data_IF_597668003558
#
_entry.id   IF_597668003558
#
_cell.length_a   1.000
_cell.length_b   1.000
_cell.length_c   1.000
_cell.angle_alpha   90.00
_cell.angle_beta   90.00
_cell.angle_gamma   90.00
#
_symmetry.space_group_name_H-M   'P 1'
#
loop_
_entity.id
_entity.type
_entity.pdbx_description
1 polymer ?
#
# COMPACT_ATOMS: atom_id res chain seq x y z
N UNK A 1 -7.01 19.23 30.96
CA UNK A 1 -7.63 19.10 29.00
C UNK A 1 -6.46 18.79 28.47
N UNK A 2 -6.25 17.80 27.43
CA UNK A 2 -5.09 17.88 26.63
C UNK A 2 -5.17 18.26 25.31
N UNK A 3 -4.89 19.11 24.86
CA UNK A 3 -5.06 19.88 23.96
C UNK A 3 -3.51 19.55 22.93
N UNK A 4 -4.10 19.25 21.87
CA UNK A 4 -3.37 18.92 20.58
C UNK A 4 -2.84 20.73 20.46
N UNK A 5 -1.64 20.91 20.22
CA UNK A 5 -1.16 22.21 19.88
C UNK A 5 -1.26 22.37 18.14
N UNK A 6 -2.18 22.88 17.54
CA UNK A 6 -2.12 23.02 16.31
C UNK A 6 -1.32 24.25 15.57
N UNK A 7 -0.38 24.39 14.91
CA UNK A 7 0.18 25.65 14.10
C UNK A 7 -0.27 25.14 12.53
N UNK A 8 -0.59 26.49 11.78
CA UNK A 8 -0.73 26.39 10.64
C UNK A 8 0.11 26.73 9.64
N UNK A 9 0.49 26.42 8.23
CA UNK A 9 1.54 26.83 6.99
C UNK A 9 0.76 26.83 6.20
N UNK A 10 0.73 28.34 5.00
CA UNK A 10 0.52 28.18 3.74
C UNK A 10 0.64 27.14 2.77
N UNK A 11 -0.05 26.70 2.00
CA UNK A 11 0.46 25.69 0.89
C UNK A 11 1.32 26.78 -0.69
N UNK A 12 1.97 26.93 -0.43
CA UNK A 12 2.98 27.99 -1.76
C UNK A 12 2.20 27.69 -2.83
N UNK A 13 1.81 26.43 -3.27
CA UNK A 13 1.10 26.00 -4.61
C UNK A 13 -0.47 26.63 -4.29
N UNK A 14 -0.73 27.13 -3.64
CA UNK A 14 -2.46 27.74 -3.84
C UNK A 14 -2.42 28.70 -4.84
N UNK A 15 -3.61 28.32 -5.73
CA UNK A 15 -4.06 29.12 -6.27
C UNK A 15 -5.74 29.32 -6.75
N UNK A 16 -5.99 30.20 -6.45
CA UNK A 16 -7.95 30.77 -6.29
C UNK A 16 -8.52 29.96 -7.97
N UNK A 17 -7.86 29.51 -8.74
CA UNK A 17 -8.40 29.12 -10.07
C UNK A 17 -8.55 27.59 -9.88
N UNK A 18 -7.89 26.75 -9.19
CA UNK A 18 -7.90 25.29 -8.96
C UNK A 18 -9.57 24.59 -8.65
N UNK A 19 -10.15 24.33 -8.97
CA UNK A 19 -11.55 23.52 -8.59
C UNK A 19 -11.94 23.95 -7.32
N UNK A 20 -13.03 22.48 -6.94
CA UNK A 20 -14.20 23.07 -6.09
C UNK A 20 -13.50 22.87 -4.18
N UNK A 21 -12.31 21.84 -4.26
CA UNK A 21 -11.85 21.70 -2.96
C UNK A 21 -10.38 21.90 -2.98
N UNK A 22 -9.45 22.70 -2.57
CA UNK A 22 -8.12 23.11 -2.67
C UNK A 22 -7.30 23.32 -1.08
N UNK A 23 -6.39 22.31 -1.93
CA UNK A 23 -5.14 22.19 -0.39
C UNK A 23 -4.80 23.68 -0.27
N UNK A 24 -5.20 24.11 1.36
CA UNK A 24 -4.55 25.51 1.12
C UNK A 24 -3.75 25.75 2.46
N UNK A 25 -3.67 25.01 3.55
CA UNK A 25 -3.12 24.73 4.48
C UNK A 25 -2.53 23.78 4.73
N UNK A 26 -1.11 23.48 5.49
CA UNK A 26 -0.77 22.09 6.50
C UNK A 26 -0.97 22.78 8.01
N UNK A 27 -1.27 22.10 8.17
CA UNK A 27 -1.15 21.95 9.94
C UNK A 27 -0.34 21.04 10.26
N UNK A 28 0.44 21.94 11.22
CA UNK A 28 1.67 21.03 12.46
C UNK A 28 0.58 20.33 13.52
N UNK A 29 1.13 19.44 13.97
CA UNK A 29 0.12 18.85 15.15
C UNK A 29 1.11 17.99 16.33
N UNK A 30 1.05 19.07 17.48
CA UNK A 30 2.04 18.31 18.66
C UNK A 30 1.10 17.56 19.48
N UNK A 31 1.50 16.29 19.32
CA UNK A 31 0.93 14.87 20.14
C UNK A 31 1.28 14.85 21.50
N UNK A 32 2.20 15.90 22.00
CA UNK A 32 2.47 15.99 23.36
C UNK A 32 1.96 16.03 23.94
N UNK A 33 0.31 16.29 23.82
CA UNK A 33 -0.46 16.83 25.27
C UNK A 33 -1.13 15.05 25.24
N UNK A 34 -1.11 13.84 24.25
CA UNK A 34 -1.69 12.38 24.62
C UNK A 34 -0.60 11.84 24.85
N UNK A 35 0.57 12.10 25.43
CA UNK A 35 2.07 11.33 25.68
C UNK A 35 2.62 10.75 24.53
N UNK A 36 2.26 11.42 22.99
CA UNK A 36 3.18 11.12 22.01
C UNK A 36 4.31 11.64 22.07
N UNK A 37 5.30 11.70 21.59
CA UNK A 37 6.55 12.78 21.28
C UNK A 37 6.51 12.74 19.71
N UNK A 38 5.54 12.70 19.42
CA UNK A 38 5.94 12.69 17.67
C UNK A 38 4.97 14.17 17.20
N UNK A 39 5.65 15.04 16.19
CA UNK A 39 4.93 16.00 15.39
C UNK A 39 4.22 15.72 14.50
N UNK A 40 2.83 15.57 14.04
CA UNK A 40 2.22 15.67 12.43
C UNK A 40 3.00 16.86 11.84
N UNK A 41 3.78 16.51 10.95
CA UNK A 41 4.25 17.99 9.97
C UNK A 41 3.35 18.83 8.93
N UNK A 42 2.17 17.65 8.61
CA UNK A 42 1.72 18.35 7.05
C UNK A 42 0.71 17.83 7.15
N UNK A 43 -0.64 17.69 8.48
CA UNK A 43 -1.73 17.19 8.08
C UNK A 43 -2.40 18.71 6.69
N UNK A 44 -3.41 17.87 6.24
CA UNK A 44 -3.51 18.73 4.76
C UNK A 44 -4.83 19.10 5.12
N UNK A 45 -4.95 20.47 4.80
CA UNK A 45 -6.29 21.32 5.87
C UNK A 45 -6.55 21.92 3.87
N UNK A 46 -8.09 21.16 3.77
CA UNK A 46 -8.58 21.82 2.27
C UNK A 46 -9.45 23.07 2.81
N UNK A 47 -10.01 23.88 1.54
CA UNK A 47 -11.11 24.99 1.24
C UNK A 47 -11.25 24.99 0.38
N UNK A 48 -12.80 25.29 0.36
CA UNK A 48 -14.25 25.21 -0.41
C UNK A 48 -14.94 26.68 0.02
N UNK A 49 -15.01 27.56 -0.72
CA UNK A 49 -16.10 28.71 -0.64
C UNK A 49 -17.45 27.56 -1.12
N UNK A 50 -18.41 28.57 -0.60
CA UNK A 50 -20.11 27.87 -0.67
C UNK A 50 -20.67 28.36 -1.57
N UNK A 51 -20.99 28.19 -2.39
CA UNK A 51 -21.95 28.55 -3.79
C UNK A 51 -22.88 29.48 -3.04
N UNK A 52 -23.71 28.77 -1.99
CA UNK A 52 -25.30 28.98 -1.14
C UNK A 52 -24.30 28.51 0.09
N UNK A 53 -24.09 29.63 0.59
CA UNK A 53 -23.82 30.13 2.30
C UNK A 53 -24.78 29.37 2.83
N UNK A 54 -24.62 28.70 4.69
CA UNK A 54 -25.59 28.51 5.17
C UNK A 54 -25.38 29.39 6.09
N UNK A 55 -26.50 30.40 6.85
CA UNK A 55 -26.00 31.33 7.74
C UNK A 55 -24.51 31.69 7.61
N UNK A 56 -24.10 32.46 8.55
CA UNK A 56 -22.70 32.94 8.57
C UNK A 56 -21.95 32.46 7.76
N UNK A 57 -21.94 31.35 7.70
CA UNK A 57 -20.34 30.29 7.08
C UNK A 57 -20.77 30.58 5.39
N UNK A 58 -19.27 31.08 4.99
CA UNK A 58 -19.51 30.92 3.82
C UNK A 58 -18.46 30.41 3.24
N UNK A 59 -17.36 29.58 3.96
CA UNK A 59 -16.58 28.47 3.74
C UNK A 59 -16.46 27.48 4.90
N UNK A 60 -15.74 26.21 3.99
CA UNK A 60 -15.73 25.05 4.96
C UNK A 60 -14.13 24.55 4.69
N UNK A 61 -13.62 24.34 5.62
CA UNK A 61 -12.47 23.94 5.98
C UNK A 61 -12.64 22.24 6.41
N UNK A 62 -12.06 21.44 5.31
CA UNK A 62 -12.02 19.99 5.42
C UNK A 62 -11.02 19.67 5.74
N UNK A 63 -10.49 18.36 6.54
CA UNK A 63 -9.51 17.56 6.80
C UNK A 63 -9.75 16.87 6.97
N UNK A 64 -8.84 15.18 6.97
CA UNK A 64 -9.11 14.14 7.01
C UNK A 64 -8.04 13.43 7.89
N UNK A 65 -8.61 12.69 8.96
CA UNK A 65 -7.86 12.04 9.92
C UNK A 65 -7.77 10.44 9.68
N UNK A 66 -7.05 9.42 9.52
CA UNK A 66 -7.56 8.00 9.04
C UNK A 66 -8.07 7.85 8.53
N UNK A 67 -8.49 8.99 7.29
CA UNK A 67 -9.90 8.56 6.18
C UNK A 67 -10.74 9.23 7.14
N UNK A 68 -10.91 9.82 7.90
CA UNK A 68 -12.56 10.55 8.37
C UNK A 68 -12.75 11.98 8.14
N UNK A 69 -13.50 11.89 7.47
CA UNK A 69 -13.83 13.45 6.89
C UNK A 69 -13.92 14.52 8.31
N UNK A 70 -13.45 15.69 8.91
CA UNK A 70 -13.78 16.54 9.56
C UNK A 70 -13.74 18.24 9.23
N UNK A 71 -14.94 18.47 9.01
CA UNK A 71 -15.19 19.82 8.01
C UNK A 71 -15.76 20.24 9.38
N UNK A 72 -15.56 21.88 9.04
CA UNK A 72 -15.60 23.39 10.11
C UNK A 72 -16.07 24.62 9.27
N UNK A 73 -16.99 25.29 9.14
CA UNK A 73 -16.92 26.49 9.32
C UNK A 73 -15.34 27.58 9.26
N UNK A 74 -14.65 27.38 10.08
CA UNK A 74 -13.49 28.02 10.51
C UNK A 74 -12.13 26.77 11.20
N UNK A 75 -11.75 27.87 11.19
CA UNK A 75 -10.06 27.06 11.60
C UNK A 75 -10.06 26.17 13.03
N UNK A 76 -10.42 27.28 13.72
CA UNK A 76 -10.67 27.53 15.31
C UNK A 76 -11.88 25.79 15.90
N UNK A 77 -13.08 26.05 15.34
CA UNK A 77 -13.95 24.27 15.13
C UNK A 77 -13.18 23.66 14.63
N UNK A 78 -12.09 23.27 13.53
CA UNK A 78 -11.52 22.33 13.20
C UNK A 78 -10.58 21.96 14.13
N UNK A 79 -9.35 22.82 14.66
CA UNK A 79 -8.72 22.19 15.88
C UNK A 79 -9.21 21.48 16.80
N UNK A 80 -11.05 21.80 17.10
CA UNK A 80 -11.51 20.87 18.62
C UNK A 80 -11.83 19.75 17.79
N UNK A 81 -12.12 19.49 16.23
CA UNK A 81 -12.46 18.18 15.73
C UNK A 81 -11.58 16.98 15.60
N UNK A 82 -10.08 18.02 15.28
CA UNK A 82 -9.16 17.31 15.30
C UNK A 82 -8.61 16.66 16.37
N UNK A 83 -8.72 17.54 17.51
CA UNK A 83 -8.62 17.32 18.78
C UNK A 83 -9.16 15.78 19.47
N UNK A 84 -10.32 16.43 19.07
CA UNK A 84 -11.83 14.69 19.86
C UNK A 84 -11.43 13.98 18.98
N UNK A 85 -11.14 14.05 17.13
CA UNK A 85 -10.67 12.24 17.27
C UNK A 85 -10.08 11.96 17.30
N UNK A 86 -8.62 12.93 17.38
CA UNK A 86 -7.06 12.24 17.47
C UNK A 86 -7.46 11.74 19.27
N UNK A 87 -8.09 11.95 20.17
CA UNK A 87 -8.61 11.44 21.62
C UNK A 87 -9.18 10.14 20.99
N UNK A 88 -9.59 9.87 20.17
CA UNK A 88 -10.69 8.44 19.82
C UNK A 88 -9.88 7.50 19.30
N UNK A 89 -8.98 8.11 18.57
CA UNK A 89 -8.04 6.52 17.96
C UNK A 89 -6.47 6.58 18.47
N UNK A 90 -6.28 7.75 19.21
CA UNK A 90 -5.12 7.57 20.20
C UNK A 90 -5.40 6.48 21.36
N UNK A 91 -4.76 5.48 21.35
CA UNK A 91 -4.35 4.37 22.47
C UNK A 91 -3.35 4.02 22.88
N UNK A 92 -3.17 3.85 24.45
CA UNK A 92 -1.94 3.15 24.97
C UNK A 92 -0.64 4.07 24.89
N UNK A 93 -1.21 5.29 24.78
CA UNK A 93 0.05 6.42 24.04
C UNK A 93 1.06 6.77 22.68
N UNK A 94 -0.38 5.43 21.72
CA UNK A 94 0.37 5.60 20.52
C UNK A 94 -0.57 5.73 19.29
N UNK A 95 -0.40 6.16 18.64
CA UNK A 95 -1.22 6.20 17.00
C UNK A 95 -1.59 4.73 16.70
N UNK A 96 -2.33 4.76 15.46
CA UNK A 96 -2.70 3.35 15.29
C UNK A 96 -1.16 3.30 14.33
N UNK A 97 -0.54 2.44 13.91
CA UNK A 97 0.22 2.49 12.64
C UNK A 97 -0.04 1.90 11.73
N UNK A 98 -1.16 0.87 11.77
CA UNK A 98 -1.81 0.19 10.57
C UNK A 98 -3.74 0.59 10.88
N UNK A 99 -4.20 0.03 9.68
CA UNK A 99 -5.97 -0.57 9.88
C UNK A 99 -6.40 -1.66 8.96
N UNK A 100 -6.80 -2.86 10.15
CA UNK A 100 -7.42 -3.77 8.82
C UNK A 100 -8.78 -3.03 8.04
N UNK A 101 -9.17 -3.25 7.17
CA UNK A 101 -10.23 -2.81 6.48
C UNK A 101 -11.03 -4.33 6.03
N UNK A 102 -12.38 -4.07 6.40
CA UNK A 102 -13.17 -5.33 5.27
C UNK A 102 -14.76 -4.52 5.33
N UNK A 103 -14.83 -4.82 3.76
CA UNK A 103 -15.50 -3.69 3.15
C UNK A 103 -15.71 -2.10 3.85
N UNK A 104 -16.56 -1.32 4.00
CA UNK A 104 -16.71 -0.38 4.24
C UNK A 104 -15.68 -0.12 5.78
N UNK A 105 -15.95 -0.78 6.63
CA UNK A 105 -15.26 -0.68 8.19
C UNK A 105 -13.58 -1.11 8.36
N UNK A 106 -12.91 -0.23 8.91
CA UNK A 106 -11.75 -0.05 9.37
C UNK A 106 -11.38 0.02 10.61
N UNK A 107 -10.46 -1.19 11.32
CA UNK A 107 -10.01 -0.67 12.70
C UNK A 107 -8.57 -0.76 12.70
N UNK A 108 -8.24 -0.42 14.42
CA UNK A 108 -6.91 0.63 14.03
C UNK A 108 -6.10 -0.40 14.48
N UNK A 109 -4.97 -0.91 14.25
CA UNK A 109 -3.84 -1.71 14.94
C UNK A 109 -2.57 -1.00 15.36
N UNK A 110 -2.69 -1.31 16.68
CA UNK A 110 -1.33 -0.68 17.15
C UNK A 110 0.07 -1.09 17.55
N UNK A 111 0.82 -0.98 18.00
CA UNK A 111 2.20 -1.33 18.34
C UNK A 111 2.62 -0.75 19.86
N UNK A 112 1.89 -1.04 20.96
CA UNK A 112 2.49 -0.39 22.09
C UNK A 112 3.56 -1.61 22.61
N UNK A 113 4.93 -1.24 22.50
CA UNK A 113 6.25 -2.06 22.41
C UNK A 113 6.44 -2.84 21.46
N UNK A 114 6.50 -4.39 21.67
CA UNK A 114 7.09 -5.10 21.02
C UNK A 114 5.80 -6.05 19.97
N UNK A 115 4.70 -5.87 20.06
CA UNK A 115 3.80 -6.73 19.71
C UNK A 115 2.84 -6.09 18.95
N UNK A 116 2.06 -5.73 17.73
CA UNK A 116 0.86 -5.55 17.00
C UNK A 116 -0.28 -5.72 18.17
N UNK A 117 -1.22 -5.09 17.97
CA UNK A 117 -2.10 -5.45 18.92
C UNK A 117 -3.48 -4.91 17.98
N UNK A 118 -4.69 -5.68 18.02
CA UNK A 118 -5.85 -5.33 17.24
C UNK A 118 -6.86 -5.75 17.82
N UNK A 119 -7.82 -5.08 18.23
CA UNK A 119 -9.13 -5.70 18.32
C UNK A 119 -10.78 -4.66 17.22
N UNK A 120 -11.61 -5.73 17.14
CA UNK A 120 -12.57 -5.24 16.76
C UNK A 120 -13.88 -5.21 17.69
N UNK A 121 -15.25 -4.48 17.28
CA UNK A 121 -15.95 -4.50 18.59
C UNK A 121 -16.31 -5.96 18.78
N UNK A 122 -16.80 -6.17 19.86
CA UNK A 122 -17.04 -7.82 20.34
C UNK A 122 -16.35 -9.21 19.86
N UNK A 123 -15.18 -8.84 19.23
CA UNK A 123 -14.01 -9.49 19.12
C UNK A 123 -12.89 -10.15 20.12
N UNK A 124 -12.24 -11.06 20.00
CA UNK A 124 -11.23 -11.35 20.63
C UNK A 124 -10.28 -10.30 20.43
N UNK A 125 -9.11 -9.93 21.06
CA UNK A 125 -7.72 -9.65 21.07
C UNK A 125 -6.81 -10.44 20.42
N UNK A 126 -6.14 -9.32 18.89
CA UNK A 126 -5.37 -10.16 18.69
C UNK A 126 -3.69 -9.26 18.71
N UNK A 127 -3.13 -10.44 19.02
CA UNK A 127 -1.75 -9.89 19.23
C UNK A 127 -0.60 -10.59 18.29
N UNK A 128 0.67 -10.21 17.87
CA UNK A 128 1.31 -10.60 17.27
C UNK A 128 2.72 -10.23 16.57
N UNK A 129 3.73 -10.64 16.58
CA UNK A 129 4.87 -9.30 16.25
C UNK A 129 5.27 -8.99 15.26
N UNK A 130 4.34 -8.98 14.14
CA UNK A 130 4.58 -8.38 12.65
C UNK A 130 3.73 -9.04 12.07
N UNK A 131 3.30 -7.84 11.55
CA UNK A 131 1.84 -7.04 10.54
C UNK A 131 1.27 -8.16 9.93
N UNK A 132 2.15 -9.34 9.18
CA UNK A 132 1.83 -9.81 7.58
C UNK A 132 1.08 -11.25 8.87
N UNK A 133 2.21 -11.88 10.04
CA UNK A 133 0.92 -12.59 10.83
C UNK A 133 -0.09 -12.52 11.53
N UNK A 134 0.14 -11.26 11.84
CA UNK A 134 -1.28 -10.30 12.74
C UNK A 134 -2.48 -10.31 11.42
N UNK A 135 -2.17 -10.03 9.67
CA UNK A 135 -2.68 -9.83 8.59
C UNK A 135 -3.64 -11.37 8.41
N UNK A 136 -2.72 -12.79 8.32
CA UNK A 136 -3.16 -13.97 8.58
C UNK A 136 -4.29 -14.35 9.74
N UNK A 137 -4.21 -13.81 11.23
CA UNK A 137 -4.44 -14.23 11.64
C UNK A 137 -5.89 -13.62 11.80
N UNK A 138 -6.16 -12.49 11.53
CA UNK A 138 -7.29 -11.31 11.20
C UNK A 138 -8.03 -12.29 10.15
N UNK A 139 -7.42 -12.50 9.22
CA UNK A 139 -8.08 -13.01 7.48
C UNK A 139 -8.88 -14.12 7.87
N UNK A 140 -8.15 -15.01 8.93
CA UNK A 140 -8.74 -16.31 8.90
C UNK A 140 -10.08 -16.40 10.38
N UNK A 141 -9.67 -15.60 10.95
CA UNK A 141 -10.61 -15.06 11.76
C UNK A 141 -11.98 -15.04 11.15
N UNK A 142 -12.00 -13.91 10.49
CA UNK A 142 -12.90 -13.42 9.55
C UNK A 142 -13.68 -14.31 8.79
N UNK A 143 -12.71 -15.02 8.67
CA UNK A 143 -13.48 -16.21 7.34
C UNK A 143 -14.41 -17.60 8.48
N UNK A 144 -13.28 -17.42 9.38
CA UNK A 144 -14.46 -18.69 9.81
C UNK A 144 -15.61 -17.96 10.61
N UNK A 145 -15.71 -17.01 11.21
CA UNK A 145 -16.95 -16.04 11.55
C UNK A 145 -17.91 -15.68 10.14
N UNK A 146 -17.60 -16.14 9.01
CA UNK A 146 -18.69 -15.80 7.74
C UNK A 146 -18.19 -14.07 7.10
N UNK A 147 -17.82 -13.31 7.82
CA UNK A 147 -17.17 -11.93 7.45
C UNK A 147 -16.33 -11.45 5.89
N UNK A 148 -15.69 -12.54 5.75
CA UNK A 148 -14.90 -12.80 4.32
C UNK A 148 -15.12 -13.88 3.58
N UNK A 149 -15.30 -14.37 2.45
CA UNK A 149 -15.09 -15.17 1.52
C UNK A 149 -13.70 -15.99 1.67
N UNK A 150 -12.75 -15.08 1.84
CA UNK A 150 -11.08 -15.63 1.56
C UNK A 150 -10.14 -14.20 2.22
N UNK A 151 -8.89 -14.81 2.64
CA UNK A 151 -8.67 -14.03 3.14
C UNK A 151 -7.67 -12.43 2.11
N UNK A 152 -8.05 -12.47 0.95
CA UNK A 152 -7.74 -11.66 -0.12
C UNK A 152 -8.55 -10.41 0.37
N UNK A 153 -9.90 -10.60 0.96
CA UNK A 153 -11.31 -9.19 0.65
C UNK A 153 -10.67 -9.12 2.52
N UNK A 154 -9.35 -8.83 2.72
CA UNK A 154 -9.24 -8.10 4.38
C UNK A 154 -8.06 -7.09 3.66
N UNK A 155 -8.58 -6.04 3.51
CA UNK A 155 -7.29 -4.90 3.45
C UNK A 155 -7.05 -4.65 4.21
N UNK A 156 -5.33 -3.77 4.24
CA UNK A 156 -4.23 -3.31 5.23
C UNK A 156 -4.16 -1.80 4.59
N UNK A 157 -3.93 -0.95 5.30
CA UNK A 157 -3.98 0.39 5.36
C UNK A 157 -3.22 0.86 6.44
N UNK A 158 -2.18 1.52 5.95
CA UNK A 158 -1.15 1.96 7.09
C UNK A 158 -1.15 3.71 7.08
N UNK A 159 -1.47 4.12 8.40
CA UNK A 159 -1.31 5.31 8.57
C UNK A 159 -0.29 5.81 8.40
N UNK A 160 0.13 6.67 7.79
CA UNK A 160 1.45 8.23 8.02
C UNK A 160 1.99 9.06 8.74
N UNK A 161 1.90 8.84 10.04
CA UNK A 161 2.78 10.03 11.29
C UNK A 161 2.84 11.31 10.54
N UNK A 162 2.90 11.23 9.57
CA UNK A 162 3.44 12.26 8.47
C UNK A 162 2.23 13.99 8.02
N UNK A 163 1.13 12.74 8.33
CA UNK A 163 0.35 13.83 7.71
C UNK A 163 -1.22 12.75 8.11
N UNK A 164 -1.00 11.91 8.88
CA UNK A 164 -2.22 11.08 9.46
C UNK A 164 -3.34 10.07 8.66
N UNK A 165 -2.75 10.79 7.13
CA UNK A 165 -3.49 10.01 5.89
C UNK A 165 -3.49 8.54 6.30
N UNK A 166 -4.49 7.62 5.57
CA UNK A 166 -4.57 5.90 5.07
C UNK A 166 -4.20 5.32 3.86
N UNK A 167 -3.04 4.90 4.11
CA UNK A 167 -2.56 4.70 3.11
C UNK A 167 -2.63 3.06 2.39
N UNK A 168 -3.35 2.82 1.20
CA UNK A 168 -3.85 1.22 0.58
C UNK A 168 -2.07 0.68 0.20
N UNK A 169 -1.79 -0.41 0.37
CA UNK A 169 -0.44 -1.17 -0.37
C UNK A 169 -0.02 -0.44 -1.72
N UNK A 170 1.06 0.32 -1.98
CA UNK A 170 1.36 0.17 -3.29
C UNK A 170 1.76 -0.49 -4.41
N UNK A 171 2.21 -2.20 -3.82
CA UNK A 171 2.08 -3.46 -3.96
C UNK A 171 2.19 -4.51 -2.91
N UNK A 172 2.21 -5.42 -3.34
CA UNK A 172 2.45 -6.89 -1.99
C UNK A 172 3.51 -7.54 -2.88
N UNK A 173 4.67 -7.86 -2.23
CA UNK A 173 5.19 -9.11 -2.19
C UNK A 173 5.09 -10.46 -1.78
N UNK A 174 4.86 -11.28 -3.04
CA UNK A 174 4.18 -12.55 -2.65
C UNK A 174 5.08 -13.89 -3.26
N UNK A 175 5.19 -14.92 -2.38
CA UNK A 175 5.63 -16.00 -2.55
C UNK A 175 4.29 -17.01 -3.54
N UNK A 176 4.76 -17.61 -3.84
CA UNK A 176 4.18 -18.97 -4.63
C UNK A 176 3.66 -20.15 -3.47
N UNK A 177 4.46 -19.92 -2.31
CA UNK A 177 3.88 -20.72 -1.15
C UNK A 177 3.59 -20.05 -0.36
N UNK A 178 1.73 -20.47 -0.05
CA UNK A 178 0.83 -19.75 0.76
C UNK A 178 0.95 -19.75 2.27
N UNK A 179 1.74 -20.45 2.71
CA UNK A 179 1.82 -20.81 4.39
C UNK A 179 2.84 -19.01 4.62
N UNK A 180 3.33 -18.61 4.03
CA UNK A 180 4.33 -17.47 3.78
C UNK A 180 3.37 -16.59 3.51
N UNK A 181 3.28 -15.36 4.97
CA UNK A 181 2.78 -14.15 4.45
C UNK A 181 2.88 -13.10 3.47
N UNK A 182 2.49 -12.76 2.73
CA UNK A 182 2.06 -11.35 1.57
C UNK A 182 2.71 -10.23 2.85
N UNK A 183 4.37 -9.94 2.22
CA UNK A 183 4.72 -8.36 2.36
C UNK A 183 4.20 -7.12 1.85
N UNK A 184 3.44 -6.48 2.58
CA UNK A 184 2.49 -5.11 2.19
C UNK A 184 3.77 -4.35 1.65
N UNK A 185 4.01 -3.09 0.39
CA UNK A 185 4.15 -2.09 0.38
C UNK A 185 3.70 -0.77 0.50
N UNK A 186 4.18 -0.46 1.53
CA UNK A 186 3.53 1.42 1.38
C UNK A 186 4.20 2.41 1.39
N UNK A 187 3.77 3.27 0.48
CA UNK A 187 3.94 4.47 0.06
C UNK A 187 3.59 5.43 1.71
N UNK A 188 4.74 6.25 1.92
CA UNK A 188 5.08 6.58 3.07
C UNK A 188 4.98 8.40 2.92
N UNK A 189 4.55 9.24 3.18
CA UNK A 189 5.23 10.60 3.09
C UNK A 189 6.01 10.94 4.49
N UNK A 190 6.87 11.47 3.81
CA UNK A 190 8.18 12.76 4.72
C UNK A 190 7.96 13.73 3.91
N UNK A 191 9.41 14.58 5.17
CA UNK A 191 9.59 16.07 4.40
C UNK A 191 10.61 16.14 3.25
N UNK A 192 11.11 14.69 2.84
CA UNK A 192 12.03 14.89 1.57
C UNK A 192 11.35 14.03 0.20
N UNK A 193 9.82 14.08 0.61
CA UNK A 193 8.75 13.35 -0.31
C UNK A 193 8.34 12.18 -0.15
N UNK A 194 8.20 10.92 -0.90
CA UNK A 194 7.92 10.20 -0.69
C UNK A 194 8.51 8.61 -1.04
N UNK A 195 8.20 8.16 0.50
CA UNK A 195 9.11 6.70 0.59
C UNK A 195 8.30 5.60 0.15
N UNK A 196 8.91 4.62 0.00
CA UNK A 196 8.02 3.02 0.29
C UNK A 196 8.98 2.19 1.14
N UNK A 197 7.93 1.30 2.21
CA UNK A 197 8.18 0.98 3.55
C UNK A 197 7.87 -0.41 3.15
N UNK A 198 8.68 -1.12 3.73
CA UNK A 198 8.26 -2.65 3.76
C UNK A 198 8.16 -2.65 5.30
N UNK A 199 7.10 -3.41 5.82
CA UNK A 199 7.40 -3.79 7.04
C UNK A 199 7.50 -5.47 6.88
N UNK A 200 8.71 -6.42 7.70
CA UNK A 200 9.22 -7.42 7.76
C UNK A 200 9.74 -8.44 9.03
N UNK A 201 8.76 -8.63 9.70
CA UNK A 201 8.78 -9.16 10.97
C UNK A 201 8.96 -7.57 11.96
N UNK A 202 9.92 -7.09 12.89
CA UNK A 202 10.02 -6.46 13.60
C UNK A 202 10.92 -5.25 12.89
N UNK A 203 11.46 -5.15 11.96
CA UNK A 203 11.97 -4.14 11.32
C UNK A 203 11.23 -3.09 9.81
N UNK A 204 11.13 -1.80 9.44
CA UNK A 204 10.46 -1.63 8.83
C UNK A 204 12.00 -1.21 7.96
N UNK A 205 12.06 -1.56 6.62
CA UNK A 205 12.78 -1.24 5.28
C UNK A 205 12.63 -0.01 4.10
N UNK A 206 13.17 0.89 4.01
CA UNK A 206 12.44 1.83 3.13
C UNK A 206 13.40 2.16 1.95
N UNK A 207 12.76 2.70 0.84
CA UNK A 207 13.64 3.24 0.06
C UNK A 207 12.75 4.35 -0.76
N UNK A 208 13.88 5.43 -1.39
CA UNK A 208 12.74 6.28 -2.10
C UNK A 208 11.87 5.76 -3.44
N UNK A 209 10.57 6.61 -3.29
CA UNK A 209 9.92 6.38 -4.42
C UNK A 209 10.50 6.06 -5.50
N UNK A 210 11.22 7.37 -6.26
CA UNK A 210 11.74 7.67 -7.50
C UNK A 210 11.01 6.82 -8.28
N UNK A 211 9.49 7.38 -8.35
CA UNK A 211 7.95 6.99 -9.53
C UNK A 211 8.09 5.90 -9.48
N UNK A 212 8.48 4.94 -8.76
CA UNK A 212 7.81 3.77 -8.56
C UNK A 212 9.11 2.66 -8.17
N UNK A 213 10.51 3.20 -9.03
CA UNK A 213 11.57 2.14 -8.97
C UNK A 213 12.02 2.13 -7.62
N UNK A 214 12.06 2.23 -6.76
CA UNK A 214 12.16 2.32 -5.58
C UNK A 214 11.75 0.84 -4.42
N UNK A 215 10.60 0.55 -5.65
CA UNK A 215 10.38 -1.29 -5.15
C UNK A 215 11.64 -2.01 -5.65
N UNK A 216 12.45 -2.19 -6.70
CA UNK A 216 13.41 -3.02 -6.60
C UNK A 216 14.22 -3.34 -5.78
N UNK A 217 14.44 -2.20 -5.16
CA UNK A 217 15.46 -1.83 -3.82
C UNK A 217 14.67 -2.67 -2.57
N UNK A 218 13.70 -2.37 -2.36
CA UNK A 218 12.85 -3.02 -1.71
C UNK A 218 13.11 -4.57 -1.38
N UNK A 219 12.57 -5.02 -2.66
CA UNK A 219 12.42 -6.36 -3.16
C UNK A 219 13.40 -6.86 -2.60
N UNK A 220 14.89 -6.41 -3.44
CA UNK A 220 16.59 -7.00 -2.67
C UNK A 220 16.45 -7.35 -1.24
N UNK A 221 16.73 -6.07 -0.60
CA UNK A 221 16.71 -6.38 0.58
C UNK A 221 15.61 -7.61 1.82
N UNK A 222 13.82 -7.32 0.71
CA UNK A 222 13.26 -8.35 1.38
C UNK A 222 13.71 -9.55 1.14
N UNK A 223 13.85 -9.78 -0.31
CA UNK A 223 14.64 -11.56 -0.87
C UNK A 223 15.51 -12.12 0.26
N UNK A 224 16.13 -11.05 0.47
CA UNK A 224 17.93 -11.41 1.11
C UNK A 224 17.23 -11.90 2.75
N UNK A 225 16.55 -10.91 3.33
CA UNK A 225 16.17 -11.37 4.14
C UNK A 225 15.15 -12.29 4.82
N UNK A 226 14.74 -12.77 3.88
CA UNK A 226 13.48 -14.01 3.68
C UNK A 226 14.63 -15.39 3.22
N UNK A 227 15.37 -14.99 2.15
CA UNK A 227 16.24 -16.10 2.38
C UNK A 227 17.41 -16.46 3.52
N UNK A 228 17.91 -15.49 4.15
CA UNK A 228 17.91 -15.68 5.30
C UNK A 228 17.50 -16.46 6.51
N UNK A 229 16.09 -16.09 6.73
CA UNK A 229 15.73 -16.39 7.46
C UNK A 229 15.61 -18.12 7.21
N UNK A 230 15.68 -18.54 5.53
CA UNK A 230 15.40 -19.78 5.57
C UNK A 230 13.66 -20.23 4.70
N UNK A 231 12.90 -18.49 4.81
CA UNK A 231 11.30 -18.52 4.27
C UNK A 231 11.90 -18.95 2.96
N UNK A 232 12.70 -18.57 2.01
CA UNK A 232 12.60 -18.62 0.80
C UNK A 232 14.08 -19.42 0.40
N UNK A 233 14.01 -20.47 -0.76
CA UNK A 233 14.99 -21.19 -1.12
C UNK A 233 15.75 -20.10 -1.98
N UNK A 234 15.63 -19.56 -2.83
CA UNK A 234 16.01 -18.29 -3.99
C UNK A 234 15.48 -16.90 -3.93
N UNK A 235 16.37 -16.17 -3.92
CA UNK A 235 16.24 -14.66 -3.89
C UNK A 235 14.81 -13.90 -4.56
N UNK A 236 14.85 -14.71 -5.79
CA UNK A 236 13.50 -14.21 -6.57
C UNK A 236 12.36 -15.56 -6.63
N UNK A 237 12.42 -15.78 -5.48
CA UNK A 237 11.13 -16.92 -5.43
C UNK A 237 9.65 -15.69 -5.33
N UNK A 238 10.07 -14.74 -4.55
CA UNK A 238 8.91 -13.19 -4.14
C UNK A 238 8.98 -12.98 -6.00
N UNK A 239 7.55 -12.15 -6.09
CA UNK A 239 6.75 -11.77 -6.89
C UNK A 239 5.92 -10.51 -6.65
N UNK A 240 5.77 -9.24 -7.29
CA UNK A 240 5.41 -7.84 -6.49
C UNK A 240 3.80 -8.19 -7.54
N UNK A 241 3.27 -8.01 -6.95
CA UNK A 241 1.69 -7.71 -7.32
C UNK A 241 0.59 -6.50 -6.53
N UNK A 242 -0.47 -7.00 -7.15
CA UNK A 242 -1.56 -5.87 -7.34
C UNK A 242 -0.66 -3.98 -7.17
N UNK A 243 0.20 -4.17 -8.64
CA UNK A 243 0.70 -2.67 -8.69
C UNK A 243 -0.53 -2.41 -9.34
N UNK A 244 -1.35 -0.93 -9.02
CA UNK A 244 -2.10 -0.19 -9.86
C UNK A 244 -1.82 0.16 -11.19
N UNK A 245 -2.22 0.24 -12.54
CA UNK A 245 -2.18 0.50 -13.97
C UNK A 245 -1.25 1.52 -13.78
N UNK A 246 -1.90 3.18 -13.18
CA UNK A 246 -1.34 4.35 -12.95
C UNK A 246 0.22 4.30 -12.36
N UNK A 247 0.35 3.18 -11.23
CA UNK A 247 2.01 3.20 -10.95
C UNK A 247 3.24 2.20 -11.36
N UNK A 248 2.25 1.46 -12.21
CA UNK A 248 2.54 0.98 -13.41
C UNK A 248 3.09 2.13 -14.56
N UNK A 249 2.56 2.01 -15.20
CA UNK A 249 2.60 3.70 -15.94
C UNK A 249 4.19 4.22 -15.83
N UNK A 250 3.75 5.21 -14.50
CA UNK A 250 5.22 5.63 -14.14
C UNK A 250 6.57 4.62 -13.91
N UNK A 251 6.05 3.20 -13.21
CA UNK A 251 7.66 2.49 -13.31
C UNK A 251 7.96 1.93 -14.18
N UNK A 252 7.50 1.76 -15.38
CA UNK A 252 6.88 1.65 -16.71
C UNK A 252 7.89 2.45 -17.95
N UNK A 253 7.89 3.31 -17.80
CA UNK A 253 8.43 4.54 -18.34
C UNK A 253 10.32 4.99 -18.35
N UNK A 254 10.23 4.23 -17.08
CA UNK A 254 11.31 3.86 -15.88
C UNK A 254 12.63 2.61 -16.58
N UNK A 255 11.80 1.79 -17.31
CA UNK A 255 12.14 0.54 -17.75
C UNK A 255 12.81 0.54 -19.00
N UNK A 256 13.67 -0.49 -18.94
CA UNK A 256 14.33 -0.78 -21.01
C UNK A 256 13.61 -1.70 -21.21
N UNK A 257 12.58 -1.43 -22.31
CA UNK A 257 12.14 -2.51 -23.02
C UNK A 257 13.41 -3.64 -23.45
N UNK A 258 12.86 -4.77 -23.42
CA UNK A 258 13.58 -5.96 -24.45
C UNK A 258 12.98 -6.06 -25.77
N UNK A 259 13.85 -6.83 -26.45
CA UNK A 259 13.56 -7.24 -27.82
C UNK A 259 13.10 -8.49 -27.79
N UNK A 260 12.53 -9.11 -26.61
CA UNK A 260 11.81 -10.53 -26.31
C UNK A 260 10.21 -10.19 -25.47
N UNK A 261 9.61 -10.95 -25.71
CA UNK A 261 8.64 -10.97 -24.66
C UNK A 261 7.88 -12.48 -24.48
N UNK A 262 7.26 -12.66 -23.46
CA UNK A 262 6.84 -13.78 -23.01
C UNK A 262 5.60 -14.61 -23.37
N UNK A 263 5.31 -15.90 -23.81
CA UNK A 263 4.31 -15.87 -24.86
C UNK A 263 3.93 -16.81 -24.48
N UNK A 264 2.68 -17.24 -24.25
CA UNK A 264 1.65 -18.48 -24.07
C UNK A 264 0.72 -18.68 -24.52
N UNK A 265 0.18 -19.59 -24.78
CA UNK A 265 -1.40 -19.75 -25.09
C UNK A 265 -2.63 -20.30 -23.48
N UNK A 266 -3.55 -19.40 -23.37
CA UNK A 266 -4.68 -20.05 -22.54
C UNK A 266 -5.59 -19.89 -23.27
N UNK A 267 -6.72 -20.94 -22.07
CA UNK A 267 -7.97 -20.97 -22.44
C UNK A 267 -8.98 -19.62 -22.07
N UNK A 268 -9.69 -19.22 -22.97
CA UNK A 268 -10.95 -18.19 -22.56
C UNK A 268 -11.94 -18.90 -23.44
N UNK A 269 -13.29 -18.77 -22.60
CA UNK A 269 -14.26 -18.91 -23.08
C UNK A 269 -14.80 -20.30 -24.28
N UNK A 270 -13.76 -21.31 -24.13
CA UNK A 270 -13.44 -22.63 -24.76
C UNK A 270 -13.16 -22.22 -25.92
N UNK A 271 -11.59 -20.76 -26.33
CA UNK A 271 -11.07 -20.83 -26.97
C UNK A 271 -9.28 -20.68 -26.85
N UNK A 272 -9.02 -21.15 -27.23
CA UNK A 272 -7.34 -21.07 -27.14
C UNK A 272 -6.67 -19.53 -27.73
N UNK A 273 -6.23 -18.73 -26.67
CA UNK A 273 -5.77 -17.20 -27.03
C UNK A 273 -4.45 -17.21 -26.53
N UNK A 274 -3.77 -16.64 -27.47
CA UNK A 274 -2.30 -16.04 -27.27
C UNK A 274 -2.37 -14.73 -26.79
N UNK A 275 -1.27 -14.98 -25.25
CA UNK A 275 -0.89 -14.02 -24.58
C UNK A 275 0.55 -13.50 -24.39
N UNK A 276 0.68 -12.12 -24.91
CA UNK A 276 2.32 -11.73 -24.64
C UNK A 276 2.17 -10.92 -23.76
N UNK A 277 3.23 -11.05 -22.90
CA UNK A 277 3.68 -10.52 -21.82
C UNK A 277 5.04 -9.63 -21.84
N UNK A 278 4.91 -8.60 -21.93
CA UNK A 278 6.05 -7.48 -22.21
C UNK A 278 7.20 -7.75 -21.29
N UNK A 279 8.24 -7.82 -21.58
CA UNK A 279 9.60 -7.74 -21.32
C UNK A 279 10.57 -6.83 -20.88
N UNK A 280 11.21 -6.68 -20.11
CA UNK A 280 12.23 -5.38 -19.47
C UNK A 280 13.34 -5.57 -19.04
N UNK A 281 14.23 -4.65 -19.45
CA UNK A 281 15.54 -4.67 -18.23
C UNK A 281 15.68 -4.19 -17.38
N UNK A 282 16.44 -3.66 -16.59
CA UNK A 282 16.73 -3.27 -15.42
C UNK A 282 18.43 -2.96 -15.74
N UNK A 283 18.79 -3.00 -14.22
CA UNK A 283 20.83 -2.88 -14.79
C UNK A 283 21.08 -4.17 -14.35
N UNK A 284 20.44 -5.09 -14.02
CA UNK A 284 21.25 -6.64 -13.36
C UNK A 284 19.92 -7.72 -13.51
N UNK A 285 18.93 -7.39 -13.85
CA UNK A 285 17.44 -8.16 -13.84
C UNK A 285 16.52 -7.91 -15.13
N UNK A 286 16.45 -9.06 -15.08
CA UNK A 286 14.82 -9.02 -16.04
C UNK A 286 13.41 -9.22 -15.78
N UNK A 287 12.64 -8.04 -16.22
CA UNK A 287 10.88 -8.16 -15.32
C UNK A 287 10.02 -8.61 -16.55
N UNK A 288 9.06 -9.56 -16.02
CA UNK A 288 8.40 -9.61 -16.72
C UNK A 288 7.00 -9.05 -16.25
N UNK A 289 6.16 -8.53 -17.02
CA UNK A 289 4.81 -7.86 -16.14
C UNK A 289 3.84 -7.91 -17.33
N UNK A 290 3.30 -9.38 -16.29
CA UNK A 290 1.73 -9.98 -16.59
C UNK A 290 0.32 -8.65 -15.81
N UNK A 291 -0.48 -8.55 -16.92
CA UNK A 291 -1.88 -8.03 -16.69
C UNK A 291 -2.60 -9.34 -15.62
N UNK A 292 -3.06 -9.07 -14.20
CA UNK A 292 -4.35 -9.99 -13.92
C UNK A 292 -5.85 -9.20 -14.76
N UNK A 293 -6.69 -10.34 -14.23
CA UNK A 293 -8.02 -9.63 -14.89
C UNK A 293 -9.06 -8.86 -14.62
N UNK A 294 -7.71 -7.96 -13.25
CA UNK A 294 -8.65 -6.44 -12.76
C UNK A 294 -7.59 -5.53 -13.45
N UNK A 295 -6.87 -5.62 -14.11
CA UNK A 295 -5.95 -4.67 -14.56
C UNK A 295 -4.65 -4.40 -13.99
N UNK A 296 -4.49 -5.10 -12.74
CA UNK A 296 -3.63 -4.60 -12.10
C UNK A 296 -2.44 -5.37 -12.85
N UNK A 297 -1.01 -4.55 -12.04
CA UNK A 297 0.18 -5.52 -12.96
C UNK A 297 1.13 -6.70 -11.48
N UNK A 298 1.38 -7.66 -12.27
CA UNK A 298 2.50 -8.78 -11.57
C UNK A 298 4.03 -8.70 -12.59
N UNK A 299 4.63 -8.34 -11.32
CA UNK A 299 5.92 -8.46 -11.85
C UNK A 299 6.64 -9.84 -11.16
N UNK A 300 7.17 -10.66 -12.41
CA UNK A 300 8.67 -11.26 -12.22
C UNK A 300 9.96 -10.65 -12.56
N UNK A 301 10.87 -11.13 -11.27
CA UNK A 301 11.98 -10.72 -11.95
C UNK A 301 13.04 -11.47 -11.30
N UNK A 302 14.17 -11.96 -12.35
CA UNK A 302 14.93 -12.83 -12.57
C UNK A 302 16.44 -12.27 -13.14
N UNK A 303 17.92 -13.17 -12.83
CA UNK A 303 18.51 -12.51 -13.93
C UNK A 303 18.85 -12.44 -15.02
N UNK A 304 17.75 -13.78 -15.61
CA UNK A 304 18.08 -14.39 -16.97
C UNK A 304 16.76 -14.45 -17.45
N UNK A 305 16.43 -14.20 -18.68
CA UNK A 305 15.19 -14.14 -19.49
C UNK A 305 14.89 -15.66 -19.35
N UNK A 306 15.25 -16.83 -19.34
CA UNK A 306 14.75 -18.58 -19.39
C UNK A 306 14.13 -18.17 -17.89
N UNK A 307 15.03 -17.82 -16.65
CA UNK A 307 14.56 -18.50 -15.57
C UNK A 307 13.38 -17.59 -15.10
N UNK A 308 13.72 -16.22 -15.56
CA UNK A 308 11.72 -15.21 -15.78
C UNK A 308 10.93 -15.70 -15.95
N UNK A 309 11.05 -16.28 -17.52
CA UNK A 309 9.96 -16.98 -18.20
C UNK A 309 9.73 -18.24 -17.50
N UNK A 310 10.42 -19.13 -16.77
CA UNK A 310 10.08 -20.63 -16.36
C UNK A 310 9.51 -19.61 -14.93
N UNK A 311 9.50 -18.76 -14.35
CA UNK A 311 8.60 -18.20 -12.96
C UNK A 311 7.66 -18.26 -13.56
N UNK A 312 7.14 -17.61 -14.63
CA UNK A 312 5.83 -16.84 -15.31
C UNK A 312 5.49 -18.07 -15.25
N UNK A 313 5.93 -19.11 -16.12
CA UNK A 313 5.53 -20.48 -16.15
C UNK A 313 4.52 -21.31 -14.74
N UNK A 314 5.31 -21.39 -14.02
CA UNK A 314 5.09 -21.80 -12.76
C UNK A 314 3.57 -21.17 -11.84
N UNK A 315 3.74 -20.14 -12.05
CA UNK A 315 2.91 -18.99 -11.00
C UNK A 315 1.81 -19.61 -12.23
N UNK A 316 1.69 -19.15 -13.88
CA UNK A 316 0.20 -19.33 -14.66
C UNK A 316 -0.18 -20.86 -14.13
N UNK A 317 0.98 -22.09 -14.29
CA UNK A 317 0.40 -23.27 -14.01
C UNK A 317 -0.03 -23.33 -12.36
N UNK A 318 0.68 -23.06 -11.62
CA UNK A 318 -0.23 -22.55 -9.90
C UNK A 318 -1.36 -22.52 -10.25
N UNK A 319 -2.05 -21.25 -10.90
CA UNK A 319 -3.53 -20.93 -10.75
C UNK A 319 -4.35 -21.37 -11.67
N UNK A 320 -3.94 -22.61 -12.63
CA UNK A 320 -4.63 -23.25 -14.00
C UNK A 320 -4.58 -22.66 -15.07
N UNK A 321 -4.19 -21.35 -15.20
CA UNK A 321 -3.91 -20.92 -16.83
C UNK A 321 -3.55 -21.66 -17.57
N UNK A 322 -2.47 -22.68 -17.79
CA UNK A 322 -1.78 -23.33 -18.50
C UNK A 322 -1.86 -24.49 -18.22
N UNK A 323 -1.56 -25.67 -18.48
CA UNK A 323 -1.30 -26.98 -18.14
C UNK A 323 -0.09 -27.80 -17.90
N UNK A 324 0.97 -27.15 -18.89
CA UNK A 324 2.85 -27.39 -18.08
C UNK A 324 3.16 -26.15 -17.91
N UNK A 325 4.27 -25.81 -16.94
CA UNK A 325 4.43 -24.85 -17.04
C UNK A 325 5.90 -24.61 -17.56
N UNK A 326 5.94 -25.41 -18.33
CA UNK A 326 6.78 -25.12 -19.78
C UNK A 326 6.06 -24.67 -20.70
N UNK A 327 5.24 -24.83 -20.95
CA UNK A 327 4.35 -24.12 -22.50
C UNK A 327 3.84 -22.43 -22.36
N UNK A 328 5.64 -22.09 -21.82
CA UNK A 328 6.00 -20.43 -21.71
C UNK A 328 7.40 -20.19 -22.75
N UNK A 329 7.31 -19.47 -23.52
CA UNK A 329 8.49 -18.88 -23.92
C UNK A 329 8.78 -17.75 -24.29
N UNK A 330 10.00 -17.89 -24.16
CA UNK A 330 10.78 -15.86 -24.46
C UNK A 330 10.77 -16.16 -26.48
N UNK A 331 10.27 -15.04 -26.80
CA UNK A 331 10.45 -15.28 -28.19
C UNK A 331 10.60 -13.89 -28.99
N UNK A 332 11.52 -13.59 -29.51
CA UNK A 332 11.91 -12.19 -30.09
C UNK A 332 10.84 -11.44 -31.03
N UNK A 333 10.77 -10.04 -30.89
CA UNK A 333 9.20 -8.98 -30.48
C UNK A 333 8.83 -9.35 -32.15
N UNK A 334 10.08 -9.42 -33.21
CA UNK A 334 10.00 -9.75 -34.91
C UNK A 334 9.07 -10.82 -34.99
N UNK A 335 8.85 -11.61 -33.94
CA UNK A 335 8.41 -13.12 -33.99
C UNK A 335 6.80 -13.04 -34.49
N UNK A 336 5.67 -11.92 -34.44
CA UNK A 336 4.39 -11.98 -34.24
C UNK A 336 4.07 -11.12 -35.09
#
# INVERSE_FOLDING_TARGET
>A
MTIATIKYRKNMAYSENQGEEKLRLFAEVDLSGFGIKNIVRALPVYYRKLIKPVGPVRVVYTSYIAGLPLEAGNLTRLEWLIDDTLRKIIRFEHLPEYFFQVKDNAWPIYHPGSELISRYPGGPVFSTGDIASLRVWLADHFKAIGRIQNRRKMNLLYLSPYDLQIYAPFCVLRTLDETIPDIPIFPMADADGVKLIAPIGRQTLSANYAGGKGIFSLYRQVSDIMLFKGQIKEPYEISIRKLSPTDWSKLESQLKPELRTVVYERELNGSLNKVIDPLYATQDLYVVARTNRIGNKVLYIDRDVQSVTQRVGLDLHYYGTIRDPHDIQSLPLMAF
#
